data_IF_022805949720
#
_entry.id   IF_022805949720
#
_cell.length_a   1.000
_cell.length_b   1.000
_cell.length_c   1.000
_cell.angle_alpha   90.00
_cell.angle_beta   90.00
_cell.angle_gamma   90.00
#
_symmetry.space_group_name_H-M   'P 1'
#
loop_
_entity.id
_entity.type
_entity.pdbx_description
1 polymer ?
#
# COMPACT_ATOMS: atom_id res chain seq x y z
N UNK A 1 -13.38 1.50 17.23
CA UNK A 1 -12.02 1.36 16.46
C UNK A 1 -11.72 2.48 15.71
N UNK A 2 -10.10 3.51 15.78
CA UNK A 2 -9.93 4.28 15.21
C UNK A 2 -8.72 4.46 14.05
N UNK A 3 -8.91 5.15 13.09
CA UNK A 3 -8.34 5.39 11.51
C UNK A 3 -7.54 6.68 11.67
N UNK A 4 -6.28 7.01 11.53
CA UNK A 4 -5.69 8.42 11.22
C UNK A 4 -5.28 7.93 9.83
N UNK A 5 -5.67 9.26 8.99
CA UNK A 5 -4.81 8.75 7.96
C UNK A 5 -4.04 10.38 7.32
N UNK A 6 -2.89 10.19 7.65
CA UNK A 6 -1.79 11.07 7.19
C UNK A 6 -2.12 11.73 5.60
N UNK A 7 -2.16 12.70 5.19
CA UNK A 7 -2.59 13.54 3.38
C UNK A 7 -4.27 13.00 2.89
N UNK A 8 -4.20 14.25 3.08
CA UNK A 8 -6.19 14.19 2.88
C UNK A 8 -6.49 14.55 1.17
N UNK A 9 -5.13 13.84 -0.08
CA UNK A 9 -4.86 14.18 -0.81
C UNK A 9 -6.17 13.18 -1.57
N UNK A 10 -6.25 12.61 -2.78
CA UNK A 10 -7.38 11.81 -3.53
C UNK A 10 -6.91 10.31 -3.06
N UNK A 11 -6.11 10.12 -2.78
CA UNK A 11 -5.77 8.36 -2.07
C UNK A 11 -6.37 8.38 -0.59
N UNK A 12 -5.80 9.36 -0.21
CA UNK A 12 -6.43 9.38 1.69
C UNK A 12 -8.13 9.56 1.55
N UNK A 13 -8.72 10.64 1.19
CA UNK A 13 -9.88 10.84 1.32
C UNK A 13 -10.88 9.38 0.46
N UNK A 14 -10.01 9.14 -0.57
CA UNK A 14 -10.86 7.61 -0.92
C UNK A 14 -10.70 6.56 0.02
N UNK A 15 -9.58 6.51 0.86
CA UNK A 15 -9.41 5.20 1.94
C UNK A 15 -10.62 5.84 2.38
N UNK A 16 -10.54 6.89 3.06
CA UNK A 16 -11.43 7.12 4.29
C UNK A 16 -13.12 6.97 3.85
N UNK A 17 -13.40 7.35 2.40
CA UNK A 17 -14.41 7.14 2.18
C UNK A 17 -14.96 6.12 1.98
N UNK A 18 -14.06 4.93 1.67
CA UNK A 18 -14.43 3.07 1.80
C UNK A 18 -14.10 2.61 3.16
N UNK A 19 -13.22 3.76 4.24
CA UNK A 19 -12.99 3.03 5.17
C UNK A 19 -14.80 3.37 5.64
N UNK A 20 -14.89 4.62 5.34
CA UNK A 20 -16.61 4.98 6.32
C UNK A 20 -17.63 4.21 5.85
N UNK A 21 -18.02 3.86 4.39
CA UNK A 21 -18.82 3.33 3.36
C UNK A 21 -18.89 2.25 4.17
N UNK A 22 -18.00 1.13 4.36
CA UNK A 22 -18.03 0.01 5.13
C UNK A 22 -17.68 -0.33 6.23
N UNK A 23 -18.26 0.48 6.75
CA UNK A 23 -18.23 0.75 8.64
C UNK A 23 -16.86 -0.23 9.50
N UNK A 24 -15.77 0.40 8.45
CA UNK A 24 -14.43 -0.60 9.07
C UNK A 24 -13.77 -0.24 10.15
N UNK A 25 -14.46 1.27 10.07
CA UNK A 25 -13.99 1.79 11.52
C UNK A 25 -15.02 2.98 12.02
N UNK A 26 -15.00 3.22 13.78
CA UNK A 26 -15.94 4.00 13.75
C UNK A 26 -15.44 5.62 13.62
N UNK A 27 -14.23 5.34 14.02
CA UNK A 27 -13.15 6.88 14.07
C UNK A 27 -12.46 7.21 13.08
N UNK A 28 -12.97 8.52 11.91
CA UNK A 28 -11.45 8.50 10.83
C UNK A 28 -11.15 9.82 11.19
N UNK A 29 -9.92 9.82 11.65
CA UNK A 29 -9.17 11.30 11.01
C UNK A 29 -8.39 11.81 9.69
N UNK A 30 -9.15 12.57 8.99
CA UNK A 30 -7.93 12.97 8.29
C UNK A 30 -6.99 14.06 8.37
N UNK A 31 -5.96 14.15 8.34
CA UNK A 31 -5.23 15.21 8.66
C UNK A 31 -4.36 15.66 7.45
N UNK A 32 -3.69 16.73 7.30
CA UNK A 32 -3.42 17.39 6.15
C UNK A 32 -2.63 18.51 6.59
N UNK A 33 -1.51 19.09 6.24
CA UNK A 33 -1.08 20.22 6.47
C UNK A 33 -1.44 21.38 5.63
N UNK A 34 -2.03 21.40 4.63
CA UNK A 34 -2.76 22.47 3.88
C UNK A 34 -4.19 22.62 4.62
N UNK A 35 -3.97 24.38 5.22
CA UNK A 35 -5.27 24.69 5.74
C UNK A 35 -6.57 24.64 5.15
N UNK A 36 -6.97 23.97 6.15
CA UNK A 36 -8.82 24.09 5.84
C UNK A 36 -9.03 22.40 4.87
N UNK A 37 -8.31 21.98 4.20
CA UNK A 37 -8.06 21.02 3.41
C UNK A 37 -8.74 19.68 3.81
N UNK A 38 -8.21 19.07 4.79
CA UNK A 38 -8.67 17.63 5.57
C UNK A 38 -10.17 17.94 6.15
N UNK A 39 -10.24 19.28 6.61
CA UNK A 39 -11.78 19.83 7.38
C UNK A 39 -12.46 19.85 6.13
N UNK A 40 -12.44 20.39 5.32
CA UNK A 40 -13.26 20.53 3.84
C UNK A 40 -13.56 18.75 3.39
N UNK A 41 -12.63 18.13 3.34
CA UNK A 41 -12.76 16.63 2.89
C UNK A 41 -13.63 15.77 3.78
N UNK A 42 -13.46 16.32 4.87
CA UNK A 42 -14.17 15.25 6.04
C UNK A 42 -15.52 15.72 6.13
N UNK A 43 -15.67 16.80 5.61
CA UNK A 43 -16.89 17.71 6.00
C UNK A 43 -18.00 16.49 4.69
N UNK A 44 -17.46 17.08 3.36
CA UNK A 44 -18.14 16.15 2.03
C UNK A 44 -18.15 14.57 2.14
N UNK A 45 -17.54 14.35 2.71
CA UNK A 45 -17.41 12.65 3.45
C UNK A 45 -19.06 12.80 4.23
N UNK A 46 -18.59 13.41 5.39
CA UNK A 46 -19.48 13.35 5.94
C UNK A 46 -20.78 13.61 5.71
N UNK A 47 -20.98 14.38 4.62
CA UNK A 47 -22.65 14.74 3.89
C UNK A 47 -22.97 13.84 3.11
N UNK A 48 -22.00 12.20 2.77
CA UNK A 48 -22.44 11.26 2.26
C UNK A 48 -22.95 10.13 3.32
N UNK A 49 -23.19 10.51 4.36
CA UNK A 49 -23.42 9.06 5.51
C UNK A 49 -24.85 8.72 5.33
N UNK A 50 -25.90 9.69 5.06
CA UNK A 50 -27.54 9.96 5.14
C UNK A 50 -27.61 9.05 3.80
N UNK A 51 -26.67 9.01 2.70
CA UNK A 51 -26.74 8.39 1.21
C UNK A 51 -26.63 6.97 1.09
N UNK A 52 -25.32 6.77 1.73
CA UNK A 52 -24.38 5.88 1.84
C UNK A 52 -24.76 4.88 2.70
N UNK A 53 -25.27 5.18 4.20
CA UNK A 53 -25.88 4.36 5.05
C UNK A 53 -24.65 4.13 6.08
N UNK A 54 -24.15 5.00 6.36
CA UNK A 54 -22.72 4.46 7.48
C UNK A 54 -22.74 5.44 8.75
N UNK A 55 -22.34 5.20 10.16
CA UNK A 55 -22.28 5.63 11.24
C UNK A 55 -21.03 6.42 11.38
N UNK A 56 -19.84 6.31 10.71
CA UNK A 56 -18.47 6.54 10.67
C UNK A 56 -18.51 7.82 11.24
N UNK A 57 -17.60 8.51 11.98
CA UNK A 57 -17.28 9.72 11.99
C UNK A 57 -16.45 10.14 11.57
N UNK A 58 -16.07 10.83 10.89
CA UNK A 58 -15.08 11.57 9.65
C UNK A 58 -14.37 12.51 10.35
N UNK A 59 -13.30 13.16 10.87
CA UNK A 59 -12.75 14.41 11.56
C UNK A 59 -11.63 14.97 10.49
N UNK A 60 -11.51 16.24 9.87
CA UNK A 60 -10.44 16.79 9.33
C UNK A 60 -9.98 17.93 10.26
N UNK A 61 -8.31 17.71 10.66
CA UNK A 61 -7.55 18.54 10.94
C UNK A 61 -6.27 19.24 9.98
N UNK A 62 -6.26 20.93 9.98
CA UNK A 62 -4.97 20.78 9.70
C UNK A 62 -3.64 21.27 10.65
N UNK A 63 -2.67 19.90 10.89
CA UNK A 63 -1.36 19.80 11.46
C UNK A 63 -1.86 19.30 12.85
N UNK A 64 -3.23 19.53 13.45
CA UNK A 64 -2.94 19.08 14.90
C UNK A 64 -2.64 17.59 15.12
N UNK A 65 -2.20 17.04 15.54
CA UNK A 65 -1.26 15.45 15.29
C UNK A 65 -2.13 15.41 16.96
N UNK A 66 -2.78 15.56 17.57
CA UNK A 66 -3.09 15.19 19.11
C UNK A 66 -4.23 14.87 18.66
N UNK A 67 -5.20 15.28 18.01
CA UNK A 67 -6.07 14.18 16.93
C UNK A 67 -6.51 12.63 16.73
N UNK A 68 -4.98 12.48 16.47
CA UNK A 68 -4.68 11.00 16.30
C UNK A 68 -4.03 10.15 17.31
N UNK A 69 -4.36 10.85 18.51
CA UNK A 69 -4.32 9.66 20.10
C UNK A 69 -5.38 9.01 19.81
N UNK A 70 -5.28 7.57 19.90
CA UNK A 70 -5.45 6.18 20.08
C UNK A 70 -5.98 5.51 18.83
N UNK A 71 -5.04 6.05 17.64
CA UNK A 71 -5.07 5.14 16.46
C UNK A 71 -4.54 3.99 16.41
N UNK A 72 -5.53 2.83 16.01
CA UNK A 72 -5.33 1.36 16.16
C UNK A 72 -4.36 1.66 14.96
N UNK A 73 -4.82 2.30 13.64
CA UNK A 73 -4.21 1.90 12.28
C UNK A 73 -3.63 3.52 12.01
N UNK A 74 -2.50 3.96 11.46
CA UNK A 74 -2.08 5.20 10.37
C UNK A 74 -1.66 4.88 9.19
N UNK A 75 -2.40 5.54 8.66
CA UNK A 75 -1.84 4.88 7.16
C UNK A 75 -1.63 6.34 6.77
N UNK A 76 0.12 6.23 6.18
CA UNK A 76 0.88 7.45 5.56
C UNK A 76 0.67 7.75 4.30
N UNK A 77 -0.10 8.75 3.39
CA UNK A 77 -0.13 8.73 1.61
C UNK A 77 0.56 10.09 1.76
N UNK A 78 0.98 10.94 2.94
CA UNK A 78 1.91 12.76 2.56
C UNK A 78 3.30 11.98 2.06
N UNK A 79 3.08 13.19 0.83
CA UNK A 79 4.47 13.01 0.01
C UNK A 79 4.20 13.81 -1.10
N UNK A 80 5.21 14.15 -1.98
CA UNK A 80 4.93 14.84 -3.11
C UNK A 80 5.34 13.98 -4.32
N UNK A 81 4.42 13.77 -5.17
CA UNK A 81 4.83 13.52 -6.54
C UNK A 81 5.98 13.94 -7.51
N UNK A 82 6.46 12.80 -8.20
CA UNK A 82 7.78 13.42 -9.02
C UNK A 82 7.58 14.31 -9.72
N UNK A 83 7.78 15.59 -9.54
CA UNK A 83 7.64 16.75 -10.39
C UNK A 83 8.69 16.99 -11.78
N UNK A 84 7.95 17.20 -12.82
CA UNK A 84 9.33 17.46 -14.32
C UNK A 84 10.59 18.41 -13.79
N UNK A 85 11.87 17.36 -14.01
CA UNK A 85 13.15 18.61 -14.03
C UNK A 85 14.00 17.77 -12.43
N UNK A 86 12.79 17.30 -11.67
CA UNK A 86 13.00 16.90 -9.90
C UNK A 86 13.74 15.17 -10.49
N UNK A 87 14.69 15.28 -9.92
CA UNK A 87 15.93 13.27 -9.74
C UNK A 87 15.20 12.70 -9.46
N UNK A 88 15.41 11.28 -9.33
CA UNK A 88 14.72 10.31 -8.03
C UNK A 88 15.48 10.48 -6.51
N UNK A 89 16.71 11.15 -6.60
CA UNK A 89 17.57 10.88 -4.91
C UNK A 89 16.79 12.24 -4.62
N UNK A 90 16.89 13.09 -5.36
CA UNK A 90 15.52 14.51 -4.37
C UNK A 90 14.00 14.18 -4.38
N UNK A 91 13.72 13.49 -5.02
CA UNK A 91 12.12 12.82 -4.82
C UNK A 91 12.13 11.89 -3.35
N UNK A 92 13.04 10.99 -3.29
CA UNK A 92 13.69 10.20 -2.02
C UNK A 92 13.85 10.96 -1.12
N UNK A 93 14.80 12.54 -1.00
CA UNK A 93 15.15 12.95 -0.01
C UNK A 93 13.71 13.70 0.65
N UNK A 94 13.02 14.41 -0.17
CA UNK A 94 12.02 15.04 0.69
C UNK A 94 10.98 14.54 0.69
N UNK A 95 10.65 13.14 0.13
CA UNK A 95 9.49 12.62 1.02
C UNK A 95 10.12 11.42 2.29
N UNK A 96 11.17 11.30 2.40
CA UNK A 96 11.89 10.88 3.56
C UNK A 96 12.11 11.84 4.74
N UNK A 97 12.35 13.02 4.55
CA UNK A 97 11.62 13.87 5.46
C UNK A 97 10.43 13.86 5.89
N UNK A 98 9.83 13.92 5.15
CA UNK A 98 7.93 13.86 5.43
C UNK A 98 7.65 12.82 6.32
N UNK A 99 8.14 11.33 5.84
CA UNK A 99 7.84 10.15 6.23
C UNK A 99 8.40 10.63 7.81
N UNK A 100 9.63 11.11 8.23
CA UNK A 100 10.27 10.69 9.98
C UNK A 100 9.52 11.58 10.09
N UNK A 101 9.33 13.63 9.91
CA UNK A 101 8.32 13.96 10.65
C UNK A 101 6.93 13.69 11.01
N UNK A 102 6.35 13.08 9.97
CA UNK A 102 5.11 12.22 10.19
C UNK A 102 4.79 11.21 11.13
N UNK A 103 6.05 10.65 11.15
CA UNK A 103 5.97 9.24 11.76
C UNK A 103 6.30 9.98 13.46
N UNK A 104 7.27 10.73 13.60
CA UNK A 104 7.53 11.32 14.90
C UNK A 104 6.41 11.96 15.48
N UNK A 105 5.26 12.76 15.06
CA UNK A 105 4.65 13.66 15.50
C UNK A 105 3.62 12.54 15.72
N UNK A 106 3.18 11.41 14.73
CA UNK A 106 2.22 10.53 15.40
C UNK A 106 2.75 9.54 16.76
N UNK A 107 3.84 9.51 16.66
CA UNK A 107 4.30 8.42 18.01
C UNK A 107 4.58 9.05 19.43
N UNK A 108 3.83 10.61 18.73
CA UNK A 108 4.15 11.77 20.44
C UNK A 108 2.79 11.32 20.56
N UNK A 109 1.70 11.63 20.17
CA UNK A 109 0.30 10.55 20.83
C UNK A 109 -0.24 9.38 21.10
N UNK A 110 0.42 8.88 19.99
CA UNK A 110 -0.02 7.11 19.83
C UNK A 110 0.91 6.31 19.67
N UNK A 111 1.41 6.00 21.11
CA UNK A 111 3.04 4.76 21.43
C UNK A 111 3.28 3.66 20.57
N UNK A 112 2.00 3.05 20.05
CA UNK A 112 2.45 1.62 19.49
C UNK A 112 0.95 1.24 18.25
N UNK A 113 0.93 2.42 17.27
CA UNK A 113 -0.15 2.32 15.76
C UNK A 113 0.34 1.17 15.10
N UNK A 114 -0.28 0.38 14.10
CA UNK A 114 0.12 -0.06 13.30
C UNK A 114 0.32 0.91 12.17
N UNK A 115 1.48 0.98 11.37
CA UNK A 115 1.98 1.83 10.83
C UNK A 115 1.56 1.13 8.96
N UNK A 116 0.45 1.88 8.26
CA UNK A 116 0.58 1.83 6.37
C UNK A 116 1.40 2.52 6.05
N UNK A 117 1.59 2.53 5.33
CA UNK A 117 2.57 3.32 4.28
C UNK A 117 2.22 3.33 3.03
N UNK A 118 2.26 4.36 2.21
CA UNK A 118 1.35 4.30 0.62
C UNK A 118 2.51 5.41 0.40
N UNK A 119 3.59 6.21 0.97
CA UNK A 119 4.10 7.02 0.31
C UNK A 119 5.20 6.23 -0.33
N UNK A 120 5.36 7.41 -1.78
CA UNK A 120 6.61 6.54 -2.24
C UNK A 120 7.92 7.18 -2.28
N UNK A 121 9.11 6.59 -2.74
CA UNK A 121 9.05 5.48 -3.41
C UNK A 121 8.46 4.44 -1.74
N UNK A 122 7.23 3.40 -2.01
CA UNK A 122 6.84 3.00 -1.06
C UNK A 122 7.83 2.17 -0.24
N UNK A 123 8.31 0.87 -0.58
CA UNK A 123 9.27 -0.11 0.04
C UNK A 123 10.62 0.57 0.69
N UNK A 124 11.06 1.65 0.04
CA UNK A 124 12.38 2.46 0.87
C UNK A 124 11.34 3.18 1.85
N UNK A 125 10.21 3.77 2.22
CA UNK A 125 9.42 4.91 3.06
C UNK A 125 9.16 4.01 3.97
N UNK A 126 8.67 2.53 3.38
CA UNK A 126 8.66 1.66 4.51
C UNK A 126 9.93 0.91 5.32
N UNK A 127 10.94 0.72 4.92
CA UNK A 127 12.03 0.88 5.49
C UNK A 127 12.38 1.55 6.54
N UNK A 128 12.30 2.96 6.01
CA UNK A 128 12.45 4.33 6.60
C UNK A 128 11.84 4.56 7.84
N UNK A 129 10.21 4.42 7.95
CA UNK A 129 9.64 4.48 9.00
C UNK A 129 10.05 3.93 9.46
N UNK A 130 9.98 2.15 9.45
CA UNK A 130 10.33 1.14 10.55
C UNK A 130 12.09 1.58 11.33
N UNK A 131 12.87 1.97 10.50
CA UNK A 131 13.95 2.33 11.30
C UNK A 131 14.18 3.79 12.26
N UNK A 132 12.98 4.58 11.69
CA UNK A 132 13.29 5.70 12.63
C UNK A 132 12.16 5.82 13.68
N UNK A 133 11.05 4.85 13.26
CA UNK A 133 10.26 4.65 14.61
C UNK A 133 10.65 3.45 15.65
N UNK A 134 11.38 2.80 15.30
CA UNK A 134 11.94 1.54 16.27
C UNK A 134 10.47 0.76 16.56
N UNK A 135 9.38 0.91 15.93
CA UNK A 135 8.63 -0.22 16.12
C UNK A 135 8.92 -1.42 15.73
N UNK A 136 7.78 -2.65 16.61
CA UNK A 136 7.95 -3.79 16.08
C UNK A 136 7.66 -3.94 14.39
N UNK A 137 8.58 -4.86 13.64
CA UNK A 137 8.41 -5.08 12.21
C UNK A 137 7.29 -5.13 11.69
N UNK A 138 6.41 -6.11 12.58
CA UNK A 138 5.27 -6.62 11.93
C UNK A 138 4.06 -5.09 12.18
N UNK A 139 4.41 -4.03 12.61
CA UNK A 139 3.56 -3.27 12.52
C UNK A 139 3.98 -1.90 11.64
N UNK A 140 4.54 -2.30 10.65
CA UNK A 140 4.80 -1.14 10.08
C UNK A 140 5.05 -2.36 8.38
N UNK A 141 3.94 -1.71 7.45
CA UNK A 141 3.56 -2.40 6.47
C UNK A 141 3.25 -1.47 5.63
N UNK A 142 3.81 -2.12 4.25
CA UNK A 142 3.81 -0.91 2.97
C UNK A 142 2.66 -1.47 2.39
N UNK A 143 1.45 -0.77 1.81
CA UNK A 143 0.28 -0.76 0.84
C UNK A 143 0.78 -0.96 -0.70
N UNK A 144 1.72 -2.19 -1.24
CA UNK A 144 2.36 -1.96 -2.77
C UNK A 144 1.52 -3.25 -3.13
N UNK A 145 1.85 -4.29 -2.74
CA UNK A 145 1.77 -5.76 -3.69
C UNK A 145 0.24 -5.96 -3.74
N UNK A 146 -0.47 -5.45 -2.55
CA UNK A 146 -2.26 -5.18 -2.59
C UNK A 146 -3.01 -4.38 -3.57
N UNK A 147 -2.10 -3.21 -4.20
CA UNK A 147 -2.50 -2.70 -5.11
C UNK A 147 -2.08 -3.51 -6.52
N UNK A 148 -1.12 -4.12 -6.64
CA UNK A 148 -0.46 -4.85 -7.50
C UNK A 148 -1.13 -6.09 -7.79
N UNK A 149 -1.39 -6.80 -6.97
CA UNK A 149 -2.50 -7.79 -7.14
C UNK A 149 -3.82 -7.33 -7.53
N UNK A 150 -4.63 -6.57 -7.34
CA UNK A 150 -5.47 -5.97 -7.57
C UNK A 150 -5.15 -5.61 -9.32
N UNK A 151 -4.76 -5.19 -9.64
CA UNK A 151 -4.51 -4.33 -11.10
C UNK A 151 -4.12 -6.11 -11.76
N UNK A 152 -3.32 -6.88 -11.57
CA UNK A 152 -3.15 -8.06 -11.99
C UNK A 152 -4.26 -8.99 -12.12
N UNK A 153 -5.32 -9.23 -11.13
CA UNK A 153 -6.16 -9.85 -11.31
C UNK A 153 -7.20 -9.07 -11.99
N UNK A 154 -7.01 -7.86 -12.42
CA UNK A 154 -7.99 -6.87 -13.17
C UNK A 154 -7.75 -6.90 -14.92
N UNK A 155 -6.33 -7.34 -15.21
CA UNK A 155 -6.20 -7.82 -16.24
C UNK A 155 -6.34 -9.17 -16.83
N UNK A 156 -6.05 -10.14 -15.91
CA UNK A 156 -5.98 -11.69 -16.05
C UNK A 156 -8.32 -11.74 -16.96
N UNK A 157 -8.56 -10.95 -15.70
CA UNK A 157 -10.16 -10.79 -15.88
C UNK A 157 -10.47 -9.99 -17.09
N UNK A 158 -9.89 -9.07 -17.44
CA UNK A 158 -10.16 -8.52 -18.67
C UNK A 158 -10.05 -9.45 -20.20
N UNK A 159 -8.77 -10.20 -19.79
CA UNK A 159 -8.14 -10.97 -21.43
C UNK A 159 -9.26 -12.48 -21.04
N UNK A 160 -9.47 -12.91 -19.75
CA UNK A 160 -10.09 -14.51 -19.86
C UNK A 160 -11.72 -13.98 -20.48
N UNK A 161 -11.93 -12.82 -19.97
CA UNK A 161 -13.68 -12.44 -20.11
C UNK A 161 -14.39 -13.26 -19.14
N UNK A 162 -13.65 -12.83 -17.85
CA UNK A 162 -14.45 -13.47 -16.57
C UNK A 162 -14.26 -12.07 -15.52
N UNK A 163 -14.96 -12.47 -14.42
CA UNK A 163 -15.39 -11.42 -13.01
C UNK A 163 -14.13 -11.59 -12.46
N UNK A 164 -13.64 -10.76 -12.17
CA UNK A 164 -12.34 -10.38 -10.91
C UNK A 164 -12.75 -11.33 -10.14
N UNK A 165 -13.45 -11.26 -9.37
CA UNK A 165 -13.79 -11.97 -7.56
C UNK A 165 -13.12 -13.85 -7.66
N UNK A 166 -12.93 -14.17 -9.11
CA UNK A 166 -13.04 -15.44 -8.53
C UNK A 166 -11.45 -15.39 -9.04
N UNK A 167 -10.58 -14.67 -9.45
CA UNK A 167 -8.92 -14.83 -9.76
C UNK A 167 -8.18 -14.81 -8.97
N UNK A 168 -7.53 -16.09 -8.35
CA UNK A 168 -6.13 -16.33 -7.45
C UNK A 168 -5.11 -15.32 -8.13
N UNK A 169 -4.81 -14.04 -8.15
CA UNK A 169 -3.30 -13.96 -8.45
C UNK A 169 -2.18 -13.10 -7.38
N UNK A 170 -1.15 -12.89 -7.47
CA UNK A 170 -0.33 -12.28 -6.35
C UNK A 170 1.10 -11.69 -7.50
N UNK A 171 0.66 -10.71 -6.75
CA UNK A 171 1.77 -10.12 -7.24
C UNK A 171 2.97 -9.84 -6.02
N UNK A 172 4.16 -9.70 -5.87
CA UNK A 172 5.47 -9.81 -5.16
C UNK A 172 6.08 -8.63 -5.31
N UNK A 173 7.56 -8.80 -4.96
CA UNK A 173 8.67 -7.84 -5.21
C UNK A 173 8.58 -6.54 -4.52
N UNK A 174 9.04 -5.77 -5.15
CA UNK A 174 9.36 -4.08 -5.00
C UNK A 174 8.25 -3.45 -5.49
N UNK A 175 7.90 -2.34 -5.17
CA UNK A 175 6.54 -1.64 -5.78
C UNK A 175 6.85 -0.60 -7.17
N UNK A 176 7.28 -0.82 -8.01
CA UNK A 176 8.07 -0.36 -9.30
C UNK A 176 7.84 -1.04 -10.24
N UNK A 177 7.67 -0.37 -11.49
CA UNK A 177 7.34 -1.38 -12.54
C UNK A 177 8.48 -1.72 -13.18
N UNK A 178 9.54 -2.07 -12.48
CA UNK A 178 10.38 -2.96 -13.36
C UNK A 178 11.02 -3.88 -11.87
N UNK A 179 10.09 -3.64 -10.56
CA UNK A 179 11.05 -4.88 -9.58
C UNK A 179 9.65 -5.61 -9.45
N UNK A 180 8.42 -5.03 -9.45
CA UNK A 180 7.44 -6.34 -9.75
C UNK A 180 7.63 -7.64 -10.26
N UNK A 181 6.67 -8.35 -9.36
CA UNK A 181 6.24 -10.19 -10.16
C UNK A 181 5.30 -10.44 -10.36
N UNK A 182 4.48 -10.10 -11.13
CA UNK A 182 3.35 -11.05 -11.41
C UNK A 182 3.33 -12.29 -11.42
N UNK A 183 3.10 -13.36 -10.03
CA UNK A 183 3.60 -15.08 -10.36
C UNK A 183 1.82 -15.74 -11.12
N UNK A 184 2.54 -14.96 -12.64
CA UNK A 184 1.19 -15.80 -13.08
C UNK A 184 0.86 -17.18 -13.57
N UNK A 185 2.62 -17.66 -13.11
CA UNK A 185 2.42 -19.83 -12.70
C UNK A 185 1.46 -20.38 -11.66
N UNK A 186 1.78 -19.45 -11.11
CA UNK A 186 0.52 -19.36 -9.28
C UNK A 186 -0.86 -18.96 -9.66
N UNK A 187 -0.82 -17.97 -10.67
CA UNK A 187 -2.67 -17.63 -11.06
C UNK A 187 -3.67 -18.41 -11.20
N UNK A 188 -4.90 -18.66 -11.16
CA UNK A 188 -6.11 -19.38 -11.14
C UNK A 188 -6.84 -18.82 -11.17
N UNK A 189 -8.28 -19.18 -12.02
CA UNK A 189 -9.30 -18.83 -12.06
C UNK A 189 -10.62 -20.03 -11.93
N UNK A 190 -11.57 -19.78 -10.79
CA UNK A 190 -12.25 -20.75 -9.93
C UNK A 190 -11.26 -21.84 -9.63
N UNK A 191 -9.85 -21.78 -9.26
CA UNK A 191 -8.90 -22.57 -8.58
C UNK A 191 -8.46 -23.34 -10.15
N UNK A 192 -8.97 -22.93 -11.21
CA UNK A 192 -8.33 -23.72 -12.35
C UNK A 192 -7.13 -22.95 -12.94
N UNK A 193 -5.58 -23.54 -13.09
CA UNK A 193 -4.64 -22.66 -13.62
C UNK A 193 -4.49 -21.69 -14.28
N UNK A 194 -4.40 -20.66 -14.50
CA UNK A 194 -4.08 -19.58 -15.61
C UNK A 194 -3.57 -19.94 -17.00
N UNK A 195 -2.60 -20.70 -17.22
CA UNK A 195 -2.22 -21.42 -17.98
C UNK A 195 -2.87 -22.42 -18.85
N UNK A 196 -4.31 -22.40 -18.74
CA UNK A 196 -5.31 -23.44 -19.12
C UNK A 196 -6.18 -22.64 -19.89
N UNK A 197 -5.90 -21.01 -19.54
CA UNK A 197 -6.80 -20.12 -20.03
C UNK A 197 -6.08 -19.39 -20.90
N UNK A 198 -5.61 -19.02 -21.02
CA UNK A 198 -4.60 -17.98 -21.78
C UNK A 198 -3.10 -18.96 -22.03
N UNK A 199 -2.81 -18.29 -23.90
CA UNK A 199 -1.59 -18.69 -24.01
C UNK A 199 -0.50 -17.92 -23.48
N UNK A 200 0.68 -18.59 -23.89
CA UNK A 200 1.75 -17.69 -23.93
C UNK A 200 2.23 -15.94 -23.64
N UNK A 201 1.82 -16.13 -25.29
CA UNK A 201 1.41 -14.31 -25.51
C UNK A 201 0.75 -13.28 -24.93
N UNK A 202 -0.75 -13.85 -24.80
CA UNK A 202 -1.84 -13.04 -23.80
C UNK A 202 -1.33 -13.24 -22.24
N UNK A 203 -0.68 -13.70 -21.50
CA UNK A 203 0.37 -14.38 -20.28
C UNK A 203 0.92 -12.97 -19.89
N UNK A 204 2.50 -13.08 -21.19
CA UNK A 204 3.28 -11.79 -21.34
C UNK A 204 2.16 -10.43 -21.24
N UNK A 205 1.67 -10.28 -22.02
CA UNK A 205 0.87 -9.04 -22.17
C UNK A 205 -0.24 -8.67 -20.47
N UNK A 206 -0.27 -9.41 -20.05
CA UNK A 206 -1.03 -9.51 -19.29
C UNK A 206 -0.38 -8.97 -17.58
N UNK A 207 1.21 -9.93 -17.77
CA UNK A 207 2.53 -9.55 -16.78
C UNK A 207 3.08 -8.19 -17.32
N UNK A 208 3.06 -7.79 -18.81
CA UNK A 208 3.38 -6.66 -18.76
C UNK A 208 2.46 -4.87 -18.24
N UNK A 209 1.42 -5.56 -18.69
CA UNK A 209 0.13 -4.51 -18.47
C UNK A 209 0.16 -4.39 -17.41
N UNK A 210 0.11 -5.33 -16.30
CA UNK A 210 0.31 -5.05 -14.88
C UNK A 210 1.41 -4.03 -14.20
N UNK A 211 3.04 -4.81 -14.99
CA UNK A 211 3.85 -3.85 -14.12
C UNK A 211 3.93 -2.37 -14.68
N UNK A 212 3.68 -2.24 -15.63
CA UNK A 212 3.36 -0.43 -16.23
C UNK A 212 1.87 -0.22 -16.04
N UNK A 213 1.19 -0.57 -15.14
CA UNK A 213 -0.38 -0.09 -14.94
C UNK A 213 -0.51 1.02 -14.14
N UNK A 214 0.60 1.15 -13.39
CA UNK A 214 0.66 2.55 -12.81
C UNK A 214 0.99 3.77 -13.79
N UNK A 215 1.87 3.71 -14.47
CA UNK A 215 2.32 4.68 -15.31
C UNK A 215 1.32 4.88 -16.58
N UNK A 216 0.40 3.64 -17.20
CA UNK A 216 -0.67 3.97 -17.67
C UNK A 216 -1.96 4.24 -17.38
N UNK A 217 -2.31 4.34 -16.23
CA UNK A 217 -3.02 5.57 -15.45
C UNK A 217 -2.59 7.08 -15.01
N UNK A 218 -1.74 7.17 -14.63
CA UNK A 218 -0.82 8.40 -14.63
C UNK A 218 -1.05 9.51 -16.02
N UNK A 219 -0.72 8.51 -17.40
CA UNK A 219 -1.28 8.99 -18.51
C UNK A 219 -2.23 9.33 -19.22
N UNK A 220 -3.48 8.38 -18.64
CA UNK A 220 -4.71 8.64 -18.75
C UNK A 220 -5.62 9.78 -18.44
N UNK A 221 -4.85 9.85 -16.87
CA UNK A 221 -5.82 10.47 -15.83
C UNK A 221 -4.56 11.88 -15.99
N UNK A 222 -3.77 12.46 -16.23
CA UNK A 222 -3.03 13.27 -16.25
C UNK A 222 -2.26 12.92 -14.69
N UNK A 223 -2.48 12.25 -13.61
CA UNK A 223 -2.22 12.21 -12.38
C UNK A 223 -2.06 10.70 -11.97
N UNK A 224 -1.64 10.64 -10.66
CA UNK A 224 -1.39 9.13 -9.75
C UNK A 224 -3.16 8.10 -9.82
N UNK A 225 -3.40 7.28 -10.09
CA UNK A 225 -4.50 6.54 -9.91
C UNK A 225 -4.40 7.19 -8.47
N UNK A 226 -6.13 6.85 -7.75
CA UNK A 226 -6.51 7.32 -6.34
C UNK A 226 -8.08 5.99 -6.27
N UNK A 227 -8.43 5.59 -6.23
CA UNK A 227 -9.69 4.96 -6.49
C UNK A 227 -9.21 3.37 -5.53
N UNK A 228 -8.35 2.93 -7.13
CA UNK A 228 -7.56 1.64 -6.70
C UNK A 228 -6.81 1.38 -4.92
N UNK A 229 -5.96 2.42 -4.66
CA UNK A 229 -4.86 2.62 -4.03
C UNK A 229 -5.91 2.82 -2.58
N UNK A 230 -6.56 3.53 -2.94
CA UNK A 230 -7.80 3.98 -1.55
C UNK A 230 -8.38 2.92 -1.34
N UNK A 231 -8.89 1.70 -2.46
CA UNK A 231 -9.46 0.38 -1.93
C UNK A 231 -8.63 -0.36 -1.36
N UNK A 232 -7.11 -0.22 -1.57
CA UNK A 232 -6.69 -1.47 -1.14
C UNK A 232 -6.20 -0.88 0.15
N UNK A 233 -6.15 -0.01 0.59
CA UNK A 233 -5.57 0.62 1.69
C UNK A 233 -6.99 0.05 2.62
N UNK A 234 -7.89 0.28 2.20
CA UNK A 234 -8.99 -0.13 3.45
C UNK A 234 -9.59 -1.46 2.87
N UNK A 235 -9.05 -2.37 2.61
CA UNK A 235 -9.06 -3.55 2.47
C UNK A 235 -7.57 -4.40 3.30
N UNK A 236 -6.97 -3.92 3.53
CA UNK A 236 -5.46 -3.72 4.12
C UNK A 236 -6.03 -3.84 5.51
N UNK A 237 -6.76 -2.37 5.75
CA UNK A 237 -7.36 -1.85 7.24
C UNK A 237 -8.20 -2.72 8.15
N UNK A 238 -9.01 -3.02 6.80
CA UNK A 238 -10.29 -3.75 7.06
C UNK A 238 -9.95 -5.23 7.66
N UNK A 239 -8.65 -5.88 6.93
CA UNK A 239 -8.19 -7.62 7.52
C UNK A 239 -7.50 -7.07 9.03
N UNK A 240 -6.87 -5.94 9.15
CA UNK A 240 -6.17 -5.42 10.77
C UNK A 240 -7.43 -5.34 11.37
N UNK A 241 -8.29 -3.86 11.98
CA UNK A 241 -8.81 -3.86 12.61
C UNK A 241 -10.05 -5.19 13.02
N UNK A 242 -10.45 -6.05 11.90
CA UNK A 242 -11.41 -6.77 12.26
C UNK A 242 -10.73 -7.95 12.02
N UNK A 243 -9.65 -8.58 12.42
CA UNK A 243 -8.79 -9.57 12.86
C UNK A 243 -8.63 -10.27 11.72
N UNK A 244 -9.28 -10.84 10.33
CA UNK A 244 -9.32 -11.39 9.24
C UNK A 244 -8.24 -12.02 8.57
N UNK A 245 -7.10 -12.01 9.27
CA UNK A 245 -6.11 -13.07 8.59
C UNK A 245 -5.88 -12.99 7.16
N UNK A 246 -6.33 -12.13 6.24
CA UNK A 246 -6.22 -12.44 4.94
C UNK A 246 -5.36 -12.45 4.41
N UNK A 247 -4.64 -12.76 3.47
CA UNK A 247 -3.17 -13.29 2.76
C UNK A 247 -3.53 -12.37 1.73
N UNK A 248 -2.56 -11.03 2.23
CA UNK A 248 -2.37 -10.07 1.47
C UNK A 248 -0.56 -10.07 1.37
N UNK A 249 -0.49 -9.28 -0.15
CA UNK A 249 1.28 -9.22 -0.28
C UNK A 249 1.25 -7.94 -0.22
N UNK A 250 2.43 -7.55 0.87
CA UNK A 250 2.61 -6.33 1.64
C UNK A 250 4.20 -6.08 2.15
N UNK A 251 4.60 -5.18 1.23
CA UNK A 251 6.10 -4.70 1.70
C UNK A 251 6.35 -4.42 3.58
N UNK A 252 7.00 -5.37 3.62
CA UNK A 252 7.23 -5.80 5.36
C UNK A 252 8.83 -5.87 5.56
N UNK A 253 9.37 -5.84 6.80
CA UNK A 253 10.75 -6.55 6.57
C UNK A 253 10.76 -7.56 6.80
N UNK A 254 12.20 -8.14 6.24
CA UNK A 254 12.47 -9.51 5.74
C UNK A 254 13.73 -9.97 6.82
N UNK A 255 13.36 -10.81 7.38
CA UNK A 255 14.76 -11.37 8.18
C UNK A 255 14.63 -13.07 8.00
N UNK A 256 15.41 -13.30 7.10
CA UNK A 256 15.93 -14.48 6.45
C UNK A 256 14.77 -14.82 6.14
N UNK A 257 13.51 -14.39 5.53
CA UNK A 257 12.93 -14.77 4.51
C UNK A 257 13.00 -14.87 3.58
N UNK A 258 12.59 -15.98 2.59
CA UNK A 258 13.21 -15.69 0.93
C UNK A 258 14.57 -15.85 0.67
N UNK A 259 15.23 -15.99 1.78
CA UNK A 259 17.18 -15.75 2.06
C UNK A 259 17.10 -14.13 1.81
N UNK A 260 16.47 -13.27 2.30
CA UNK A 260 16.14 -11.74 2.07
C UNK A 260 16.63 -11.25 3.69
N UNK A 261 17.45 -10.50 3.90
CA UNK A 261 17.71 -10.25 5.16
C UNK A 261 17.58 -8.36 4.47
N UNK A 262 17.21 -7.75 6.40
CA UNK A 262 17.63 -6.19 6.19
C UNK A 262 16.70 -5.31 5.35
N UNK A 263 15.75 -5.55 4.78
CA UNK A 263 14.83 -5.16 3.78
C UNK A 263 13.25 -5.25 3.77
N UNK A 264 12.43 -3.83 3.47
CA UNK A 264 10.97 -4.06 3.12
C UNK A 264 10.67 -3.98 1.76
N UNK A 265 9.76 -5.04 1.32
CA UNK A 265 9.79 -5.92 0.14
C UNK A 265 8.61 -6.71 0.17
N UNK A 266 7.47 -6.52 -0.99
CA UNK A 266 6.11 -6.79 -1.31
C UNK A 266 6.91 -8.70 -1.40
N UNK A 267 5.81 -9.00 -0.13
CA UNK A 267 5.72 -10.61 -0.63
C UNK A 267 4.36 -11.26 0.45
N UNK A 268 3.74 -12.85 0.25
CA UNK A 268 2.57 -12.71 0.91
C UNK A 268 2.76 -12.85 2.25
N UNK A 269 1.86 -11.92 2.93
CA UNK A 269 1.62 -11.62 4.35
C UNK A 269 0.01 -12.15 5.21
N UNK A 270 -0.08 -13.29 5.87
CA UNK A 270 -1.30 -13.06 6.48
C UNK A 270 -1.73 -11.98 7.58
N UNK A 271 -2.23 -11.19 7.35
CA UNK A 271 -2.42 -9.60 8.21
C UNK A 271 -3.64 -9.89 9.04
N UNK A 272 -3.40 -9.36 9.93
CA UNK A 272 -4.58 -9.51 11.48
C UNK A 272 -4.25 -8.37 12.48
N UNK A 273 -4.56 -8.53 13.72
CA UNK A 273 -5.01 -7.44 14.03
C UNK A 273 -3.71 -7.21 15.40
N UNK A 274 -2.40 -7.87 15.30
CA UNK A 274 -1.54 -7.39 15.41
C UNK A 274 -0.43 -7.09 14.34
N UNK A 275 -0.86 -6.87 12.97
CA UNK A 275 -0.18 -6.36 11.79
C UNK A 275 0.11 -7.54 10.90
N UNK A 276 1.31 -7.96 10.73
CA UNK A 276 1.65 -9.03 10.23
C UNK A 276 1.90 -10.22 10.97
N UNK A 277 1.10 -11.25 10.93
CA UNK A 277 0.84 -12.43 11.87
C UNK A 277 1.85 -13.50 11.31
N UNK A 278 1.93 -13.49 10.25
CA UNK A 278 2.86 -14.40 9.45
C UNK A 278 3.09 -14.07 7.87
N UNK A 279 4.48 -14.04 7.56
CA UNK A 279 5.18 -14.12 5.89
C UNK A 279 4.59 -15.51 5.70
N UNK A 280 3.57 -15.48 4.76
CA UNK A 280 3.71 -16.86 3.83
C UNK A 280 5.09 -17.18 3.06
N UNK A 281 5.32 -18.43 2.99
CA UNK A 281 6.89 -18.88 1.87
C UNK A 281 6.21 -19.29 0.90
N UNK A 282 5.93 -18.65 -0.30
CA UNK A 282 5.29 -19.46 -1.46
C UNK A 282 6.71 -20.29 -2.47
N UNK A 283 6.17 -21.15 -2.76
CA UNK A 283 7.36 -22.04 -3.36
C UNK A 283 7.43 -21.64 -5.19
N UNK A 284 8.42 -20.67 -5.04
CA UNK A 284 9.02 -20.36 -6.20
C UNK A 284 9.71 -21.00 -6.97
N UNK A 285 9.88 -21.18 -8.31
CA UNK A 285 11.02 -21.24 -9.06
C UNK A 285 11.81 -20.93 -9.02
N UNK A 286 13.36 -21.14 -9.68
CA UNK A 286 14.64 -20.46 -10.20
C UNK A 286 14.28 -19.23 -10.70
N UNK A 287 13.32 -19.10 -11.74
CA UNK A 287 13.79 -17.55 -12.27
C UNK A 287 12.38 -16.71 -11.73
N UNK A 288 12.05 -17.14 -10.73
CA UNK A 288 10.87 -16.30 -10.00
C UNK A 288 11.89 -15.92 -8.62
N UNK A 289 12.58 -16.94 -7.87
CA UNK A 289 13.19 -16.19 -6.99
C UNK A 289 14.62 -15.62 -7.71
N UNK A 290 15.13 -15.77 -8.93
CA UNK A 290 16.18 -14.54 -9.48
C UNK A 290 15.40 -13.66 -9.68
N UNK A 291 14.45 -13.22 -10.18
CA UNK A 291 13.99 -12.05 -10.23
C UNK A 291 13.66 -11.21 -8.83
N UNK A 292 13.19 -12.38 -7.60
CA UNK A 292 13.06 -11.68 -6.57
C UNK A 292 13.98 -10.98 -5.77
N UNK A 293 15.42 -11.43 -6.05
CA UNK A 293 16.60 -11.03 -5.84
C UNK A 293 17.05 -9.65 -6.57
N UNK A 294 17.18 -9.61 -8.01
CA UNK A 294 17.02 -8.46 -8.94
C UNK A 294 16.13 -7.47 -8.20
N UNK A 295 14.95 -7.78 -7.66
CA UNK A 295 14.20 -6.75 -7.47
C UNK A 295 13.96 -6.41 -5.93
N UNK A 296 14.96 -7.20 -4.88
CA UNK A 296 15.39 -6.80 -3.85
C UNK A 296 17.00 -5.83 -3.72
N UNK A 297 17.56 -6.01 -4.76
CA UNK A 297 19.01 -5.39 -4.77
C UNK A 297 18.74 -4.35 -5.39
N UNK A 298 17.35 -3.84 -6.65
CA UNK A 298 17.27 -2.33 -6.68
C UNK A 298 16.15 -1.66 -5.88
N UNK A 299 15.65 -2.13 -4.67
CA UNK A 299 15.43 -1.76 -3.69
C UNK A 299 16.27 -1.25 -2.87
N UNK A 300 17.69 -2.28 -2.11
CA UNK A 300 18.28 -1.96 -1.81
C UNK A 300 19.20 -0.38 -2.47
N UNK A 301 19.25 -0.76 -3.53
CA UNK A 301 19.90 0.63 -4.07
C UNK A 301 19.32 1.64 -3.84
N UNK A 302 18.12 1.82 -3.47
CA UNK A 302 17.08 2.93 -3.27
C UNK A 302 17.18 3.01 -1.85
N UNK A 303 17.17 2.66 -0.77
CA UNK A 303 17.67 2.61 -0.01
C UNK A 303 19.22 2.88 0.69
N UNK A 304 19.71 2.84 -0.24
CA UNK A 304 21.63 3.43 0.22
C UNK A 304 21.17 5.40 0.11
N UNK A 305 19.75 5.44 -0.91
CA UNK A 305 20.08 6.85 -0.90
C UNK A 305 19.45 7.55 0.69
N UNK A 306 18.97 7.42 1.42
CA UNK A 306 18.60 7.49 2.55
C UNK A 306 19.64 7.76 3.84
N UNK A 307 20.56 6.82 3.33
CA UNK A 307 22.04 7.66 3.83
C UNK A 307 22.44 9.07 4.68
N UNK A 308 22.12 9.06 3.54
CA UNK A 308 22.02 11.03 3.44
C UNK A 308 21.10 11.99 4.18
N UNK A 309 20.31 10.87 4.83
CA UNK A 309 19.11 11.82 5.07
C UNK A 309 18.39 10.79 6.53
N UNK A 310 19.39 9.92 6.74
CA UNK A 310 19.17 8.97 8.20
C UNK A 310 20.27 10.28 9.55
#
# INVERSE_FOLDING_TARGET
MKVTIVGAGNVGATAADVIASKEIAEDIVLLDIKEGFAEGKALDLMQTSSTKGFDSVITGTTGDYSLTEGSDVVVITSGIPRKPGMTREELIGINANIVKDVSKNILAYTSNPIIVMVSNPMDTMTYLALKSTGLNPKRVIGMGGALDSSRFKTYISLAINKPQKNIDGIVIGGHGDTTMIPLHRLAKYNGEPLSKLLGIEETEKVVKSTMIGGATLTKLLGTSAWYAPGSSIAYLVDSILNDKKHIIPCSVFLDGHYGLNDICIGVPCSIGKNGVEQIVQLDLNKDEMDKLNSSADAVRSMNLTLINHT
#
